data_IF_281639304481
#
_entry.id   IF_281639304481
#
_cell.length_a   1.000
_cell.length_b   1.000
_cell.length_c   1.000
_cell.angle_alpha   90.00
_cell.angle_beta   90.00
_cell.angle_gamma   90.00
#
_symmetry.space_group_name_H-M   'P 1'
#
loop_
_entity.id
_entity.type
_entity.pdbx_description
1 polymer ?
#
# COMPACT_ATOMS: atom_id res chain seq x y z
N UNK A 1 2.87 -26.00 9.10
CA UNK A 1 3.76 -25.54 8.67
C UNK A 1 4.29 -24.23 8.41
N UNK A 2 2.79 -23.21 8.58
CA UNK A 2 2.77 -22.04 8.56
C UNK A 2 3.71 -21.52 9.21
N UNK A 3 3.49 -22.19 10.72
CA UNK A 3 4.13 -21.38 11.82
C UNK A 3 5.76 -21.34 12.18
N UNK A 4 6.26 -22.49 11.19
CA UNK A 4 7.62 -22.65 11.19
C UNK A 4 8.08 -22.04 9.38
N UNK A 5 7.31 -21.59 8.96
CA UNK A 5 7.67 -20.33 7.61
C UNK A 5 7.75 -18.97 8.49
N UNK A 6 6.33 -18.60 9.47
CA UNK A 6 6.38 -17.10 10.17
C UNK A 6 7.69 -17.43 10.83
N UNK A 7 7.94 -17.97 11.60
CA UNK A 7 9.52 -17.92 12.45
C UNK A 7 10.65 -17.75 12.19
N UNK A 8 10.67 -18.92 10.82
CA UNK A 8 11.97 -18.64 9.84
C UNK A 8 11.93 -16.99 9.22
N UNK A 9 10.80 -16.18 9.00
CA UNK A 9 10.66 -15.31 8.37
C UNK A 9 11.00 -13.89 9.46
N UNK A 10 10.27 -14.71 10.82
CA UNK A 10 11.29 -13.25 12.07
C UNK A 10 12.33 -13.56 12.13
N UNK A 11 12.83 -15.05 12.37
CA UNK A 11 14.61 -15.01 12.58
C UNK A 11 15.25 -14.31 11.71
N UNK A 12 14.81 -14.40 9.87
CA UNK A 12 15.30 -13.70 9.04
C UNK A 12 15.27 -11.89 9.05
N UNK A 13 14.24 -11.55 9.29
CA UNK A 13 14.28 -10.24 10.40
C UNK A 13 15.15 -9.66 10.96
N UNK A 14 15.27 -10.25 12.14
CA UNK A 14 16.08 -10.19 13.60
C UNK A 14 17.60 -9.94 12.78
N UNK A 15 17.89 -11.41 12.13
CA UNK A 15 19.55 -11.55 11.20
C UNK A 15 19.58 -10.53 10.50
N UNK A 16 18.81 -9.80 9.57
CA UNK A 16 19.33 -8.24 9.23
C UNK A 16 18.96 -7.02 9.81
N UNK A 17 18.45 -7.02 10.88
CA UNK A 17 18.46 -6.14 11.84
C UNK A 17 20.06 -5.93 12.37
N UNK A 18 20.28 -7.46 13.00
CA UNK A 18 21.71 -7.72 13.44
C UNK A 18 22.76 -7.20 12.30
N UNK A 19 22.20 -7.60 11.15
CA UNK A 19 23.72 -7.00 10.28
C UNK A 19 23.62 -5.72 9.88
N UNK A 20 23.05 -4.99 10.65
CA UNK A 20 22.80 -3.24 10.08
C UNK A 20 24.12 -2.83 11.52
N UNK A 21 24.69 -3.51 12.03
CA UNK A 21 25.84 -3.10 13.63
C UNK A 21 27.23 -3.87 12.53
N UNK A 22 27.98 -2.70 13.43
CA UNK A 22 29.34 -3.38 13.04
C UNK A 22 29.67 -4.51 13.60
N UNK A 23 29.71 -5.65 13.41
CA UNK A 23 30.11 -6.76 13.59
C UNK A 23 31.79 -7.32 13.34
N UNK A 24 31.53 -8.69 14.15
CA UNK A 24 33.26 -9.09 13.82
C UNK A 24 33.27 -9.83 12.96
N UNK A 25 33.80 -9.77 11.66
CA UNK A 25 34.33 -10.65 10.36
C UNK A 25 33.76 -12.12 10.40
N UNK A 26 34.06 -12.49 11.31
CA UNK A 26 33.53 -13.83 11.83
C UNK A 26 32.10 -14.16 11.83
N UNK A 27 31.17 -13.45 12.73
CA UNK A 27 29.55 -13.07 12.34
C UNK A 27 28.76 -12.68 11.10
N UNK A 28 30.02 -11.56 10.35
CA UNK A 28 29.54 -11.49 9.00
C UNK A 28 29.30 -12.98 8.51
N UNK A 29 30.61 -13.87 8.41
CA UNK A 29 30.68 -14.93 7.94
C UNK A 29 29.43 -16.08 8.05
N UNK A 30 29.06 -15.86 9.16
CA UNK A 30 28.27 -16.43 10.17
C UNK A 30 26.84 -16.65 9.57
N UNK A 31 26.39 -15.09 9.23
CA UNK A 31 25.43 -14.75 9.39
C UNK A 31 24.95 -14.79 7.25
N UNK A 32 26.26 -14.77 6.82
CA UNK A 32 25.79 -15.01 5.30
C UNK A 32 25.57 -16.43 4.74
N UNK A 33 26.62 -17.39 5.63
CA UNK A 33 25.94 -18.91 5.16
C UNK A 33 24.36 -19.35 6.05
N UNK A 34 23.84 -18.81 7.23
CA UNK A 34 22.31 -18.61 8.03
C UNK A 34 21.74 -18.05 6.66
N UNK A 35 21.84 -16.62 5.80
CA UNK A 35 21.04 -15.84 5.21
C UNK A 35 20.82 -16.81 3.88
N UNK A 36 22.03 -17.53 3.65
CA UNK A 36 22.07 -18.67 2.37
C UNK A 36 20.70 -19.62 2.88
N UNK A 37 21.12 -20.15 3.84
CA UNK A 37 19.98 -21.27 4.54
C UNK A 37 18.52 -20.83 4.37
N UNK A 38 18.34 -19.56 4.60
CA UNK A 38 16.58 -19.12 4.60
C UNK A 38 16.64 -19.29 3.28
N UNK A 39 17.12 -18.33 2.55
CA UNK A 39 16.96 -18.07 0.74
C UNK A 39 16.40 -19.84 0.31
N UNK A 40 17.52 -20.95 0.63
CA UNK A 40 17.20 -21.99 0.19
C UNK A 40 15.93 -22.71 0.74
N UNK A 41 15.74 -22.09 1.93
CA UNK A 41 14.06 -22.90 2.77
C UNK A 41 13.42 -22.10 2.19
N UNK A 42 13.35 -21.02 1.72
CA UNK A 42 11.79 -20.73 0.86
C UNK A 42 11.91 -20.87 -0.47
N UNK A 43 12.96 -21.14 -1.14
CA UNK A 43 13.37 -21.76 -2.75
C UNK A 43 12.38 -23.31 -2.93
N UNK A 44 12.62 -23.84 -1.47
CA UNK A 44 12.42 -25.37 -1.34
C UNK A 44 10.72 -25.03 -0.99
N UNK A 45 10.20 -24.15 -0.10
CA UNK A 45 8.92 -24.05 0.17
C UNK A 45 8.20 -23.55 -1.11
N UNK A 46 8.58 -22.65 -1.71
CA UNK A 46 7.77 -22.41 -2.87
C UNK A 46 7.90 -23.08 -3.99
N UNK A 47 8.89 -24.25 -4.07
CA UNK A 47 8.83 -25.25 -4.96
C UNK A 47 7.94 -26.57 -4.67
N UNK A 48 7.93 -26.86 -3.59
CA UNK A 48 7.13 -27.61 -2.71
C UNK A 48 5.55 -27.00 -3.53
N UNK A 49 4.74 -25.69 -2.94
CA UNK A 49 3.66 -25.37 -3.09
C UNK A 49 3.53 -25.33 -4.57
N UNK A 50 4.31 -24.94 -5.49
CA UNK A 50 4.08 -25.12 -6.94
C UNK A 50 4.29 -26.10 -7.44
N UNK A 51 4.66 -27.24 -7.00
CA UNK A 51 4.49 -28.71 -7.21
C UNK A 51 3.45 -29.37 -6.56
N UNK A 52 2.43 -29.32 -5.22
CA UNK A 52 1.66 -29.62 -5.34
C UNK A 52 0.27 -28.91 -5.66
N UNK A 53 0.48 -27.92 -6.79
CA UNK A 53 -0.71 -27.37 -7.25
C UNK A 53 -0.99 -28.14 -8.61
N UNK A 54 -2.22 -28.46 -8.58
CA UNK A 54 -2.80 -29.63 -9.28
C UNK A 54 -3.15 -29.06 -11.21
N UNK A 55 -2.52 -27.74 -10.95
CA UNK A 55 -2.89 -26.67 -12.19
C UNK A 55 -1.99 -25.61 -11.87
N UNK A 56 -0.73 -26.18 -12.65
CA UNK A 56 0.63 -24.94 -12.38
C UNK A 56 0.06 -23.60 -13.20
N UNK A 57 -0.71 -23.47 -14.35
CA UNK A 57 -0.79 -22.25 -14.91
C UNK A 57 -1.89 -21.48 -13.66
N UNK A 58 -2.72 -21.94 -12.90
CA UNK A 58 -3.36 -21.30 -11.91
C UNK A 58 -2.80 -21.19 -10.59
N UNK A 59 -1.52 -21.04 -10.42
CA UNK A 59 -0.29 -21.52 -9.47
C UNK A 59 -0.42 -19.85 -9.58
N UNK A 60 -0.04 -19.09 -10.74
CA UNK A 60 0.37 -17.55 -11.40
C UNK A 60 -1.00 -16.67 -11.88
N UNK A 61 -2.16 -17.56 -11.29
CA UNK A 61 -3.43 -16.21 -11.23
C UNK A 61 -3.41 -15.61 -9.78
N UNK A 62 -3.08 -16.52 -8.49
CA UNK A 62 -3.02 -15.88 -7.61
C UNK A 62 -1.79 -14.82 -7.24
N UNK A 63 -2.16 -13.61 -7.28
CA UNK A 63 -1.36 -12.38 -7.02
C UNK A 63 -0.28 -12.82 -6.01
N UNK A 64 -0.66 -13.60 -4.84
CA UNK A 64 0.41 -13.93 -3.36
C UNK A 64 1.31 -14.57 -3.90
N UNK A 65 1.08 -15.55 -4.98
CA UNK A 65 1.77 -16.47 -5.40
C UNK A 65 2.63 -16.11 -6.46
N UNK A 66 2.40 -14.78 -7.47
CA UNK A 66 3.37 -13.92 -8.27
C UNK A 66 4.03 -13.36 -7.24
N UNK A 67 3.72 -12.39 -6.03
CA UNK A 67 4.45 -11.48 -5.28
C UNK A 67 5.37 -12.69 -4.51
N UNK A 68 5.13 -14.18 -3.87
CA UNK A 68 5.82 -14.81 -3.52
C UNK A 68 7.32 -14.99 -4.14
N UNK A 69 7.02 -15.56 -5.36
CA UNK A 69 7.73 -16.03 -6.52
C UNK A 69 9.04 -14.98 -6.64
N UNK A 70 8.27 -13.67 -7.19
CA UNK A 70 9.43 -12.41 -7.55
C UNK A 70 9.94 -11.96 -6.24
N UNK A 71 10.10 -12.44 -4.92
CA UNK A 71 10.76 -12.01 -3.90
C UNK A 71 11.75 -13.24 -3.79
N UNK A 72 11.05 -14.54 -3.80
CA UNK A 72 12.12 -15.38 -3.35
C UNK A 72 13.35 -15.00 -4.90
N UNK A 73 12.43 -15.00 -6.30
CA UNK A 73 13.66 -15.23 -7.07
C UNK A 73 14.56 -14.01 -7.36
N UNK A 74 14.41 -12.64 -6.67
CA UNK A 74 14.92 -11.48 -6.69
C UNK A 74 16.15 -12.14 -5.78
N UNK A 75 15.84 -12.46 -4.49
CA UNK A 75 16.22 -12.93 -3.65
C UNK A 75 17.86 -13.97 -3.71
N UNK A 76 17.32 -14.86 -4.90
CA UNK A 76 18.30 -15.57 -5.82
C UNK A 76 19.40 -14.85 -6.28
N UNK A 77 19.32 -13.53 -7.03
CA UNK A 77 20.37 -13.33 -7.59
C UNK A 77 21.59 -12.73 -7.08
N UNK A 78 22.53 -13.06 -7.44
CA UNK A 78 23.67 -13.00 -6.61
C UNK A 78 24.09 -11.36 -7.19
N UNK A 79 24.00 -10.47 -6.31
CA UNK A 79 24.74 -8.95 -6.16
C UNK A 79 25.98 -8.83 -5.64
N UNK A 80 27.07 -9.59 -6.93
CA UNK A 80 28.49 -8.88 -6.76
C UNK A 80 28.76 -7.37 -6.85
N UNK A 81 29.46 -6.97 -5.77
CA UNK A 81 30.54 -6.39 -5.20
C UNK A 81 30.62 -5.19 -6.32
N UNK A 82 30.72 -3.75 -5.35
CA UNK A 82 30.89 -2.39 -5.17
C UNK A 82 29.95 -1.15 -4.82
N UNK A 83 28.94 -1.54 -6.61
CA UNK A 83 27.86 -0.41 -6.41
C UNK A 83 26.48 -0.78 -5.60
N UNK A 84 26.33 -2.25 -5.87
CA UNK A 84 24.83 -2.63 -5.61
C UNK A 84 24.71 -3.44 -4.26
N UNK A 85 25.75 -3.58 -3.31
CA UNK A 85 25.64 -3.76 -1.91
C UNK A 85 24.30 -3.52 -1.42
N UNK A 86 23.93 -2.12 -1.78
CA UNK A 86 22.64 -1.59 -0.94
C UNK A 86 22.08 -2.29 -1.49
N UNK A 87 21.05 -2.23 -2.82
CA UNK A 87 20.44 -3.24 -3.34
C UNK A 87 20.36 -4.74 -2.65
N UNK A 88 21.50 -5.41 -2.52
CA UNK A 88 21.53 -6.75 -1.70
C UNK A 88 20.74 -6.80 -0.52
N UNK A 89 20.90 -5.55 0.40
CA UNK A 89 21.08 -5.83 1.41
C UNK A 89 19.17 -5.37 1.67
N UNK A 90 18.62 -4.76 0.67
CA UNK A 90 17.23 -4.32 0.85
C UNK A 90 16.29 -5.16 0.20
N UNK A 91 16.73 -5.96 -0.46
CA UNK A 91 16.20 -7.56 -1.18
C UNK A 91 15.66 -8.44 -0.03
N UNK A 92 17.04 -8.47 1.31
CA UNK A 92 17.09 -9.14 2.18
C UNK A 92 15.90 -8.97 2.93
N UNK A 93 15.53 -7.53 2.87
CA UNK A 93 14.58 -6.88 3.66
C UNK A 93 12.97 -7.50 3.44
N UNK A 94 13.08 -7.18 2.01
CA UNK A 94 11.92 -7.20 1.37
C UNK A 94 11.41 -8.62 1.45
N UNK A 95 12.45 -9.45 1.54
CA UNK A 95 11.94 -11.03 2.13
C UNK A 95 10.68 -11.35 3.62
N UNK A 96 10.76 -10.18 4.69
CA UNK A 96 9.62 -10.07 5.58
C UNK A 96 8.19 -9.53 4.67
N UNK A 97 8.44 -9.03 3.96
CA UNK A 97 7.00 -8.81 3.31
C UNK A 97 6.09 -10.07 2.40
N UNK A 98 6.92 -11.43 2.58
CA UNK A 98 6.14 -12.29 2.73
C UNK A 98 5.04 -13.35 4.18
N UNK A 99 5.46 -12.35 4.88
CA UNK A 99 4.54 -12.09 6.17
C UNK A 99 2.88 -12.35 5.63
N UNK A 100 2.84 -11.40 4.90
CA UNK A 100 1.73 -10.55 4.46
C UNK A 100 1.38 -11.29 3.67
N UNK A 101 1.60 -12.34 2.61
CA UNK A 101 1.43 -13.31 1.65
C UNK A 101 0.86 -14.82 2.98
N UNK A 102 1.34 -14.62 3.66
CA UNK A 102 1.40 -16.21 4.80
C UNK A 102 -0.05 -16.05 5.71
N UNK A 103 0.14 -15.03 6.54
CA UNK A 103 -0.81 -14.40 7.11
C UNK A 103 -1.94 -14.08 6.86
N UNK A 104 -3.15 -15.09 7.04
CA UNK A 104 -4.25 -14.26 6.42
C UNK A 104 -4.82 -13.17 7.26
N UNK A 105 -4.85 -12.40 8.23
CA UNK A 105 -5.50 -11.42 8.77
C UNK A 105 -4.24 -10.61 7.80
N UNK A 106 -3.18 -10.34 7.77
CA UNK A 106 -2.55 -9.42 6.91
C UNK A 106 -3.11 -9.11 5.51
N UNK A 107 -3.09 -10.69 4.78
CA UNK A 107 -3.70 -10.74 3.67
C UNK A 107 -4.71 -10.32 3.30
N UNK A 108 -5.84 -10.54 4.43
CA UNK A 108 -7.29 -9.76 4.27
C UNK A 108 -7.40 -8.15 4.04
N UNK A 109 -6.22 -7.49 5.21
CA UNK A 109 -6.24 -6.35 5.10
C UNK A 109 -5.64 -5.35 3.71
N UNK A 110 -4.41 -5.98 3.52
CA UNK A 110 -3.66 -5.41 2.10
C UNK A 110 -4.52 -5.34 0.89
N UNK A 111 -5.40 -7.11 1.03
CA UNK A 111 -6.50 -7.24 0.06
C UNK A 111 -8.08 -6.04 -0.09
N UNK A 112 -8.44 -5.31 1.21
CA UNK A 112 -8.83 -4.45 1.63
C UNK A 112 -8.48 -2.83 0.95
N UNK A 113 -7.34 -3.19 1.57
CA UNK A 113 -6.58 -1.56 0.90
C UNK A 113 -6.70 -1.50 -0.45
N UNK A 114 -6.02 -2.98 -1.17
CA UNK A 114 -6.33 -2.68 -2.88
C UNK A 114 -7.01 -2.74 -3.16
N UNK A 115 -8.49 -3.25 -2.81
CA UNK A 115 -10.06 -2.94 -3.48
C UNK A 115 -10.41 -1.27 -3.31
N UNK A 116 -9.79 -1.19 -2.06
CA UNK A 116 -9.90 0.79 -2.00
C UNK A 116 -9.19 1.55 -2.84
N UNK A 117 -8.21 1.33 -3.35
CA UNK A 117 -7.23 1.97 -4.12
C UNK A 117 -8.46 2.71 -5.79
N UNK A 118 -8.70 1.77 -6.05
CA UNK A 118 -9.33 2.57 -7.51
C UNK A 118 -10.10 3.67 -7.19
N UNK A 119 -11.16 3.79 -5.76
CA UNK A 119 -11.90 5.25 -5.29
C UNK A 119 -11.06 6.47 -5.37
N UNK A 120 -9.64 6.08 -4.48
CA UNK A 120 -8.89 7.15 -4.49
C UNK A 120 -8.05 7.23 -5.79
N UNK A 121 -7.62 6.93 -7.04
CA UNK A 121 -7.45 6.78 -7.85
C UNK A 121 -7.63 8.56 -8.35
N UNK A 122 -9.07 8.63 -8.55
CA UNK A 122 -9.52 9.75 -9.56
C UNK A 122 -9.39 11.18 -8.50
N UNK A 123 -9.07 10.98 -6.81
CA UNK A 123 -9.10 12.15 -6.33
C UNK A 123 -7.35 12.25 -5.77
N UNK A 124 -6.71 11.22 -6.06
CA UNK A 124 -5.05 11.39 -6.43
C UNK A 124 -4.66 11.86 -7.88
N UNK A 125 -5.74 11.10 -8.87
CA UNK A 125 -5.20 12.24 -10.01
C UNK A 125 -5.73 13.68 -10.05
N UNK A 126 -6.71 14.34 -9.09
CA UNK A 126 -6.82 15.31 -8.97
C UNK A 126 -6.16 16.54 -8.66
N UNK A 127 -5.23 15.70 -7.38
CA UNK A 127 -4.27 16.14 -6.71
C UNK A 127 -3.21 16.16 -7.45
N UNK A 128 -2.72 15.44 -8.01
CA UNK A 128 -1.48 15.46 -8.41
C UNK A 128 -1.51 16.41 -10.04
N UNK A 129 -2.85 16.69 -10.44
CA UNK A 129 -3.30 17.80 -11.26
C UNK A 129 -2.98 18.96 -10.90
N UNK A 130 -4.04 19.79 -9.55
CA UNK A 130 -3.48 20.67 -8.53
C UNK A 130 -1.93 20.74 -8.79
N UNK A 131 -1.36 19.74 -8.02
CA UNK A 131 0.30 19.81 -7.75
C UNK A 131 0.85 20.09 -8.82
N UNK A 132 0.66 19.75 -10.48
CA UNK A 132 1.03 19.72 -11.32
C UNK A 132 1.30 21.55 -11.99
N UNK A 133 -0.28 21.95 -11.85
CA UNK A 133 -0.32 23.46 -12.20
C UNK A 133 0.30 24.41 -11.18
N UNK A 134 0.06 23.68 -10.24
CA UNK A 134 0.82 24.88 -9.12
C UNK A 134 2.41 24.74 -8.86
N UNK A 135 2.88 23.44 -9.49
CA UNK A 135 4.33 23.69 -9.54
C UNK A 135 5.15 23.97 -10.77
N UNK A 136 4.11 24.48 -11.77
CA UNK A 136 4.49 24.91 -13.39
C UNK A 136 4.42 26.50 -12.98
N UNK A 137 3.26 27.07 -12.42
CA UNK A 137 3.01 28.46 -11.67
C UNK A 137 4.64 28.81 -10.96
N UNK A 138 4.70 27.92 -9.99
CA UNK A 138 5.87 28.04 -9.22
C UNK A 138 6.89 28.12 -9.36
N UNK A 139 7.34 27.26 -10.52
CA UNK A 139 8.67 27.51 -11.10
C UNK A 139 8.90 28.63 -12.12
N UNK A 140 7.28 29.05 -12.49
CA UNK A 140 7.53 30.00 -13.65
C UNK A 140 8.03 31.39 -12.91
N UNK A 141 7.51 31.33 -11.53
CA UNK A 141 7.46 32.67 -11.10
C UNK A 141 8.77 32.67 -9.65
N UNK A 142 8.96 31.87 -9.29
CA UNK A 142 9.75 31.80 -8.19
C UNK A 142 11.63 30.93 -8.27
N UNK A 143 11.68 30.45 -9.45
CA UNK A 143 12.72 29.72 -9.99
C UNK A 143 14.39 30.63 -9.77
N UNK A 144 14.18 32.22 -10.15
CA UNK A 144 14.94 33.29 -9.61
C UNK A 144 15.02 33.40 -8.92
N UNK A 145 13.71 33.36 -7.58
CA UNK A 145 14.38 33.62 -6.13
C UNK A 145 14.95 32.32 -5.30
N UNK A 146 14.34 31.31 -5.59
CA UNK A 146 15.38 30.44 -5.21
C UNK A 146 15.27 28.95 -5.69
N UNK A 147 16.08 29.14 -6.50
CA UNK A 147 15.98 27.76 -6.87
C UNK A 147 16.50 26.60 -6.52
N UNK A 148 16.39 26.12 -5.17
CA UNK A 148 16.65 25.35 -4.26
C UNK A 148 15.47 25.08 -3.92
N UNK A 149 14.07 25.65 -4.13
CA UNK A 149 13.31 25.65 -3.64
C UNK A 149 11.67 25.26 -5.22
N UNK A 150 12.18 26.01 -6.25
CA UNK A 150 11.75 26.16 -7.97
C UNK A 150 12.65 26.01 -9.07
N UNK A 151 13.66 25.81 -8.79
CA UNK A 151 14.48 25.34 -10.17
C UNK A 151 13.65 24.53 -10.84
N UNK A 152 13.24 23.85 -10.77
CA UNK A 152 12.42 22.61 -11.87
C UNK A 152 11.04 22.48 -11.57
N UNK A 153 9.94 21.63 -12.56
CA UNK A 153 8.57 21.02 -11.71
C UNK A 153 9.11 19.83 -10.75
N UNK A 154 9.82 18.84 -10.88
CA UNK A 154 10.23 17.64 -10.22
C UNK A 154 10.50 18.54 -8.00
N UNK A 155 11.23 19.76 -8.51
CA UNK A 155 11.89 20.00 -7.27
C UNK A 155 10.61 20.82 -6.74
N UNK A 156 9.60 21.88 -7.57
CA UNK A 156 8.57 22.27 -7.04
C UNK A 156 7.33 21.72 -6.43
N UNK A 157 7.65 20.52 -7.47
CA UNK A 157 6.18 19.34 -6.84
C UNK A 157 6.95 19.19 -4.84
N UNK A 158 7.75 18.88 -4.97
CA UNK A 158 8.61 18.58 -3.66
C UNK A 158 8.26 19.76 -2.63
N UNK A 159 8.35 20.78 -3.30
CA UNK A 159 8.26 21.91 -2.31
C UNK A 159 6.61 22.54 -2.39
N UNK A 160 5.59 21.62 -3.03
CA UNK A 160 4.43 22.23 -3.05
C UNK A 160 3.96 20.54 -1.61
N UNK A 161 4.27 19.65 -2.01
CA UNK A 161 4.30 18.26 -1.04
C UNK A 161 4.69 19.20 0.45
N UNK A 162 6.00 19.45 0.78
CA UNK A 162 6.04 20.12 1.91
C UNK A 162 4.86 21.29 2.48
N UNK A 163 4.92 22.07 1.42
CA UNK A 163 3.40 23.15 1.52
C UNK A 163 2.16 22.54 2.20
N UNK A 164 2.02 21.41 1.64
CA UNK A 164 0.59 21.11 1.47
C UNK A 164 0.70 19.59 3.06
N UNK A 165 1.71 19.99 3.31
CA UNK A 165 1.78 19.13 4.64
C UNK A 165 2.54 19.87 6.34
N UNK A 166 2.16 21.04 5.57
CA UNK A 166 2.34 22.14 6.66
C UNK A 166 3.84 22.21 7.51
N UNK A 167 4.85 21.68 6.76
CA UNK A 167 5.93 22.01 7.02
C UNK A 167 6.47 22.70 6.57
N UNK A 168 7.13 23.98 7.56
CA UNK A 168 8.14 25.09 7.24
C UNK A 168 6.97 25.83 6.40
N UNK A 169 5.80 25.61 5.81
CA UNK A 169 5.15 26.22 4.83
C UNK A 169 5.63 27.85 4.86
N UNK A 170 5.53 28.33 5.72
CA UNK A 170 5.40 30.17 6.30
C UNK A 170 6.71 30.20 5.84
N UNK A 171 7.89 29.99 5.83
CA UNK A 171 9.34 30.27 5.26
C UNK A 171 8.90 30.01 3.69
N UNK A 172 8.74 29.27 3.35
CA UNK A 172 9.08 29.32 1.92
C UNK A 172 8.33 30.15 1.12
N UNK A 173 6.79 30.62 1.74
CA UNK A 173 6.00 31.15 1.54
C UNK A 173 7.04 33.28 2.04
N UNK A 174 7.19 33.22 3.28
CA UNK A 174 7.77 34.32 2.97
C UNK A 174 9.15 34.76 2.00
N UNK A 175 9.92 33.92 2.47
CA UNK A 175 10.98 33.66 1.05
C UNK A 175 10.97 34.62 0.09
N UNK A 176 9.61 34.36 -0.80
CA UNK A 176 9.10 34.46 -1.81
C UNK A 176 8.11 35.85 -1.63
N UNK A 177 7.75 35.91 -0.91
CA UNK A 177 6.85 37.40 -0.60
C UNK A 177 7.82 38.27 -0.46
N UNK A 178 9.14 38.31 0.21
CA UNK A 178 9.91 39.48 0.05
C UNK A 178 10.49 39.82 -1.19
N UNK A 179 10.46 39.37 -2.27
CA UNK A 179 10.17 39.76 -3.64
C UNK A 179 8.54 39.94 -4.38
N UNK A 180 7.60 39.38 -4.27
CA UNK A 180 6.96 39.34 -4.40
C UNK A 180 5.24 39.68 -3.30
N UNK A 181 4.72 40.19 -2.82
CA UNK A 181 4.23 41.15 -2.05
C UNK A 181 2.80 40.37 -1.90
N UNK A 182 2.30 39.70 -3.25
CA UNK A 182 0.63 39.54 -3.07
C UNK A 182 1.47 37.58 -2.92
N UNK A 183 2.51 36.92 -3.35
CA UNK A 183 2.59 35.29 -3.06
C UNK A 183 2.26 34.50 -2.18
N UNK A 184 1.56 35.43 -0.85
CA UNK A 184 1.14 35.14 0.21
C UNK A 184 -0.55 34.10 -0.68
N UNK A 185 -0.59 34.69 -1.33
CA UNK A 185 -2.19 34.47 -2.03
C UNK A 185 -2.13 32.80 -2.91
N UNK A 186 -1.18 32.62 -3.59
CA UNK A 186 -0.58 31.83 -4.74
C UNK A 186 -0.22 30.73 -2.98
N UNK A 187 0.13 30.56 -2.01
CA UNK A 187 0.30 29.36 -1.20
C UNK A 187 -1.15 28.99 -0.31
N UNK A 188 -1.93 30.09 0.45
CA UNK A 188 -3.33 30.10 0.50
C UNK A 188 -4.35 29.20 -0.31
N UNK A 189 -3.82 29.59 -1.89
CA UNK A 189 -4.96 29.05 -2.92
C UNK A 189 -5.10 27.79 -2.91
N UNK A 190 -3.34 27.52 -2.89
CA UNK A 190 -3.05 26.01 -2.84
C UNK A 190 -3.29 25.28 -1.64
N UNK A 191 -3.10 25.86 -0.60
CA UNK A 191 -3.54 25.16 0.66
C UNK A 191 -5.14 24.87 0.73
N UNK A 192 -5.34 25.73 0.27
CA UNK A 192 -7.35 25.63 0.25
C UNK A 192 -7.69 24.77 -0.70
N UNK A 193 -7.28 24.28 -1.97
CA UNK A 193 -7.74 23.21 -3.19
C UNK A 193 -7.17 22.02 -2.39
N UNK A 194 -6.02 22.09 -1.97
CA UNK A 194 -5.58 20.59 -1.69
C UNK A 194 -6.41 20.05 -0.22
N UNK A 195 -6.39 20.49 0.81
CA UNK A 195 -7.44 21.04 2.18
C UNK A 195 -8.53 20.53 1.48
N UNK A 196 -9.33 21.13 0.49
CA UNK A 196 -10.87 20.75 0.20
C UNK A 196 -10.97 19.77 -1.15
N UNK A 197 -9.79 19.01 -1.78
CA UNK A 197 -10.16 17.89 -2.44
C UNK A 197 -9.77 17.02 -1.21
N UNK A 198 -8.95 16.97 -0.05
CA UNK A 198 -8.69 16.11 0.82
C UNK A 198 -9.69 16.00 1.27
N UNK A 199 -10.45 16.80 1.97
CA UNK A 199 -11.96 16.68 3.00
C UNK A 199 -12.76 16.20 1.94
N UNK A 200 -13.05 16.11 0.73
CA UNK A 200 -13.90 15.63 -0.34
C UNK A 200 -13.51 14.33 0.11
N UNK A 201 -12.13 13.86 -0.39
CA UNK A 201 -11.98 12.83 -0.07
C UNK A 201 -12.37 11.34 1.08
N UNK A 202 -11.79 12.22 1.97
CA UNK A 202 -12.28 11.36 3.21
C UNK A 202 -14.43 11.40 3.60
N UNK A 203 -14.67 12.45 3.24
CA UNK A 203 -16.40 12.46 3.15
C UNK A 203 -16.62 11.33 2.01
N UNK A 204 -16.14 11.33 1.30
CA UNK A 204 -16.53 10.33 -0.03
C UNK A 204 -16.22 8.64 0.70
N UNK A 205 -15.16 8.47 1.42
CA UNK A 205 -14.68 7.61 2.16
C UNK A 205 -16.25 6.57 3.05
N UNK A 206 -16.33 7.92 3.90
CA UNK A 206 -16.80 7.86 5.07
C UNK A 206 -18.50 7.60 4.27
N UNK A 207 -18.75 8.36 3.32
CA UNK A 207 -20.39 8.21 2.62
C UNK A 207 -20.69 6.64 2.67
N UNK A 208 -19.11 6.40 1.71
CA UNK A 208 -19.49 4.89 0.81
C UNK A 208 -19.38 3.56 2.09
N UNK A 209 -18.49 3.92 3.27
CA UNK A 209 -18.44 2.94 4.47
C UNK A 209 -19.84 2.36 5.10
N UNK A 210 -20.85 4.05 5.04
CA UNK A 210 -22.05 3.89 6.09
C UNK A 210 -23.03 3.42 4.87
N UNK A 211 -22.94 3.22 3.29
CA UNK A 211 -23.73 3.15 2.38
C UNK A 211 -23.55 1.43 2.16
N UNK A 212 -22.21 1.27 2.59
CA UNK A 212 -22.31 -0.58 2.25
C UNK A 212 -22.62 -0.98 3.97
N UNK A 213 -22.26 -0.51 5.26
CA UNK A 213 -23.00 -0.93 6.06
C UNK A 213 -24.33 -1.49 5.84
N UNK A 214 -25.19 0.07 5.37
CA UNK A 214 -26.60 0.00 5.14
C UNK A 214 -27.04 -1.53 4.41
N UNK A 215 -26.43 -1.28 3.53
CA UNK A 215 -26.95 -2.28 2.15
C UNK A 215 -26.98 -3.53 2.94
N UNK A 216 -25.79 -4.52 3.88
CA UNK A 216 -25.51 -5.18 4.39
C UNK A 216 -26.64 -5.33 5.53
N UNK A 217 -26.73 -4.50 6.49
CA UNK A 217 -27.98 -4.54 7.08
C UNK A 217 -29.71 -5.31 6.41
N UNK A 218 -29.64 -4.23 5.16
CA UNK A 218 -30.58 -4.42 4.26
C UNK A 218 -31.23 -5.89 3.99
N UNK A 219 -29.74 -6.57 3.59
CA UNK A 219 -29.89 -7.98 2.89
C UNK A 219 -29.81 -8.58 4.15
N UNK A 220 -29.16 -8.38 5.14
CA UNK A 220 -29.86 -9.29 6.39
C UNK A 220 -31.40 -9.06 7.00
N UNK A 221 -31.33 -7.67 6.90
CA UNK A 221 -33.12 -8.07 7.02
C UNK A 221 -34.37 -8.71 6.04
N UNK A 222 -33.64 -8.32 4.82
CA UNK A 222 -34.71 -9.35 3.83
C UNK A 222 -34.60 -10.82 3.80
N UNK A 223 -33.46 -10.89 4.36
CA UNK A 223 -33.30 -12.90 4.64
C UNK A 223 -33.78 -13.30 5.41
N UNK A 224 -33.48 -12.32 7.33
CA UNK A 224 -34.54 -12.55 7.71
C UNK A 224 -36.05 -12.64 7.41
N UNK A 225 -36.49 -11.77 6.93
CA UNK A 225 -38.38 -11.53 6.09
C UNK A 225 -38.23 -12.70 5.42
N UNK A 226 -37.75 -13.11 4.63
CA UNK A 226 -37.64 -14.37 3.50
C UNK A 226 -37.05 -15.76 3.83
N UNK A 227 -36.35 -15.86 4.92
CA UNK A 227 -35.11 -17.21 5.29
C UNK A 227 -36.11 -18.04 6.50
N UNK A 228 -37.79 -17.65 6.69
CA UNK A 228 -38.83 -18.45 7.01
C UNK A 228 -38.77 -20.05 6.12
N UNK A 229 -38.92 -20.87 6.69
CA UNK A 229 -39.06 -22.21 5.72
C UNK A 229 -39.87 -22.10 4.94
N UNK A 230 -39.39 -22.67 3.98
CA UNK A 230 -40.58 -22.14 2.21
C UNK A 230 -42.15 -22.93 2.95
N UNK A 231 -43.40 -21.92 2.73
CA UNK A 231 -44.85 -22.72 3.37
C UNK A 231 -44.82 -24.25 2.40
N UNK A 232 -44.38 -25.28 3.58
CA UNK A 232 -44.63 -26.42 2.61
C UNK A 232 -46.32 -26.82 1.98
N UNK A 233 -46.23 -27.52 0.94
CA UNK A 233 -47.45 -27.72 0.32
C UNK A 233 -48.99 -28.24 0.98
N UNK A 234 -48.47 -28.51 2.23
CA UNK A 234 -49.37 -28.36 3.04
C UNK A 234 -50.10 -26.95 3.62
N UNK A 235 -49.18 -26.28 4.17
CA UNK A 235 -49.51 -24.79 4.78
C UNK A 235 -50.15 -23.84 4.22
N UNK A 236 -49.90 -23.94 3.00
CA UNK A 236 -50.74 -23.25 1.35
C UNK A 236 -51.78 -23.74 1.12
N UNK A 237 -52.00 -24.75 1.73
CA UNK A 237 -53.24 -25.72 1.19
C UNK A 237 -54.21 -25.12 2.22
N UNK A 238 -53.68 -25.41 3.39
CA UNK A 238 -54.57 -24.88 4.44
C UNK A 238 -54.82 -23.71 4.69
N UNK A 239 -53.98 -22.44 4.30
CA UNK A 239 -54.27 -21.01 4.20
C UNK A 239 -55.21 -20.66 2.81
N UNK A 240 -55.19 -21.55 1.97
CA UNK A 240 -55.87 -21.12 0.98
C UNK A 240 -57.49 -21.83 1.45
N UNK A 241 -57.90 -22.92 1.92
CA UNK A 241 -58.66 -23.57 2.39
C UNK A 241 -59.77 -22.39 3.78
N UNK A 242 -59.17 -21.76 4.45
CA UNK A 242 -59.40 -20.58 5.12
C UNK A 242 -59.68 -19.29 4.84
N UNK A 243 -59.21 -18.96 3.57
CA UNK A 243 -59.78 -18.13 2.53
C UNK A 243 -61.21 -18.46 1.72
N UNK A 244 -61.49 -19.53 1.87
CA UNK A 244 -62.77 -19.82 1.46
C UNK A 244 -63.85 -19.86 2.06
#
# INVERSE_FOLDING_TARGET
>A
FESIVILVIVFSAVMVGINSYDLDPRLISIILVVDFGITLFFLIELTVRFLGEPNKREFFKSGWNIFDTMIVSISLIPIDESELVFLGRLIRIFRVLRMISIIPELRLLVNSLLRALPQLGYVALLMFIIFYIYAAIGNSLFQEIDPTLWGNIAISLLTLFRVMTFEDWTDVMYATQAVYWWSWFYYLSFIFLTAFAFLNMIIGIVVKVLEEEHRAEEAAAKESEFGGPEPTLYEIKQQLDELR
#
